data_IF_131189258548
#
_entry.id   IF_131189258548
#
_cell.length_a   1.000
_cell.length_b   1.000
_cell.length_c   1.000
_cell.angle_alpha   90.00
_cell.angle_beta   90.00
_cell.angle_gamma   90.00
#
_symmetry.space_group_name_H-M   'P 1'
#
loop_
_entity.id
_entity.type
_entity.pdbx_description
1 polymer ?
#
# COMPACT_ATOMS: atom_id res chain seq x y z
N UNK A 1 -10.93 -3.39 -3.02
CA UNK A 1 -9.70 -4.14 -2.14
C UNK A 1 -9.83 -5.64 -2.32
N UNK A 2 -10.54 -6.95 -2.57
CA UNK A 2 -10.35 -7.85 -2.49
C UNK A 2 -8.81 -8.29 -3.70
N UNK A 3 -9.41 -7.56 -4.74
CA UNK A 3 -8.14 -7.69 -5.99
C UNK A 3 -7.03 -7.27 -5.86
N UNK A 4 -6.87 -6.14 -4.73
CA UNK A 4 -5.59 -5.35 -4.09
C UNK A 4 -4.92 -6.10 -3.28
N UNK A 5 -5.35 -6.39 -2.46
CA UNK A 5 -4.50 -7.11 -1.44
C UNK A 5 -4.22 -8.61 -2.49
N UNK A 6 -4.91 -9.12 -3.26
CA UNK A 6 -4.20 -11.08 -4.03
C UNK A 6 -3.36 -9.89 -4.52
N UNK A 7 -3.34 -9.24 -5.65
CA UNK A 7 -1.99 -8.37 -6.16
C UNK A 7 -0.74 -8.37 -5.48
N UNK A 8 -1.10 -7.47 -4.27
CA UNK A 8 0.03 -7.46 -3.38
C UNK A 8 0.98 -8.54 -2.44
N UNK A 9 -0.13 -9.54 -1.91
CA UNK A 9 0.18 -11.02 -1.98
C UNK A 9 1.53 -11.47 -3.11
N UNK A 10 1.18 -11.46 -4.14
CA UNK A 10 1.69 -12.01 -5.52
C UNK A 10 2.80 -11.26 -5.91
N UNK A 11 2.81 -9.71 -5.92
CA UNK A 11 3.25 -8.91 -6.83
C UNK A 11 3.00 -7.47 -6.20
N UNK A 12 4.16 -6.86 -5.32
CA UNK A 12 3.61 -5.55 -4.67
C UNK A 12 4.34 -4.39 -5.70
N UNK A 13 4.73 -4.79 -7.31
CA UNK A 13 5.27 -3.78 -8.48
C UNK A 13 4.06 -4.02 -9.38
N UNK A 14 3.23 -4.71 -8.69
CA UNK A 14 1.75 -4.95 -10.23
C UNK A 14 1.41 -3.49 -10.63
N UNK A 15 1.72 -3.32 -11.95
CA UNK A 15 1.60 -2.04 -12.31
C UNK A 15 -0.16 -1.61 -11.53
N UNK A 16 -1.15 -2.80 -11.98
CA UNK A 16 -2.48 -2.22 -11.69
C UNK A 16 -2.24 -1.75 -10.19
N UNK A 17 -1.65 -1.31 -9.42
CA UNK A 17 -1.22 -1.21 -7.46
C UNK A 17 -0.73 0.43 -7.52
N UNK A 18 0.02 0.78 -8.79
CA UNK A 18 0.79 1.86 -8.97
C UNK A 18 1.40 2.71 -7.60
N UNK A 19 2.16 1.75 -7.13
CA UNK A 19 2.89 1.86 -5.93
C UNK A 19 3.52 3.09 -5.96
N UNK A 20 4.16 3.43 -5.13
CA UNK A 20 5.43 4.12 -4.97
C UNK A 20 5.40 4.79 -3.42
N UNK A 21 6.38 5.29 -3.19
CA UNK A 21 6.99 5.56 -1.64
C UNK A 21 6.04 6.81 -1.17
N UNK A 22 5.43 6.97 0.41
CA UNK A 22 4.60 8.00 0.25
C UNK A 22 5.85 9.06 1.83
N UNK A 23 6.25 10.07 1.03
CA UNK A 23 7.04 10.61 1.47
C UNK A 23 6.84 11.77 2.60
N UNK A 24 5.80 11.83 2.88
CA UNK A 24 5.36 12.35 4.12
C UNK A 24 4.89 11.57 5.31
N UNK A 25 5.18 10.36 5.48
CA UNK A 25 5.38 9.58 6.57
C UNK A 25 6.15 8.42 6.39
N UNK A 26 6.86 8.10 7.64
CA UNK A 26 7.63 6.69 8.02
C UNK A 26 7.24 6.06 9.23
N UNK A 27 7.31 4.86 8.97
CA UNK A 27 6.71 3.78 9.88
C UNK A 27 7.37 4.41 11.38
N UNK A 28 7.25 3.56 12.20
CA UNK A 28 7.51 4.00 13.88
C UNK A 28 9.14 3.64 14.24
N UNK A 29 9.44 2.74 13.04
CA UNK A 29 10.88 2.49 13.27
C UNK A 29 11.96 2.98 12.30
N UNK A 30 11.39 3.81 11.43
CA UNK A 30 11.57 4.42 10.52
C UNK A 30 11.58 3.68 9.45
N UNK A 31 10.51 2.83 8.57
CA UNK A 31 10.33 2.10 7.61
C UNK A 31 10.10 3.34 6.68
N UNK A 32 10.39 3.13 5.42
CA UNK A 32 9.96 3.56 4.21
C UNK A 32 8.30 3.29 3.91
N UNK A 33 7.36 3.94 3.79
CA UNK A 33 5.94 3.61 3.08
C UNK A 33 5.45 4.18 1.96
N UNK A 34 4.81 2.81 1.71
CA UNK A 34 4.44 2.97 0.39
C UNK A 34 2.65 3.23 0.25
N UNK A 35 2.09 4.02 -0.98
CA UNK A 35 0.90 3.97 -0.70
C UNK A 35 0.85 3.30 -2.64
N UNK A 36 -0.43 2.29 -2.12
CA UNK A 36 -0.91 1.07 -3.35
C UNK A 36 -2.26 1.96 -3.74
N UNK A 37 -2.91 1.71 -4.70
CA UNK A 37 -4.09 1.93 -5.13
C UNK A 37 -4.73 1.22 -5.56
N UNK A 38 -5.84 0.96 -4.14
CA UNK A 38 -7.04 0.01 -3.77
C UNK A 38 -8.19 0.11 -5.46
N UNK A 39 -8.05 1.58 -5.65
CA UNK A 39 -9.56 1.96 -6.74
C UNK A 39 -8.49 3.20 -7.58
N UNK A 40 -8.98 3.61 -8.52
CA UNK A 40 -8.43 4.67 -9.45
C UNK A 40 -9.61 5.41 -10.05
N UNK A 41 -9.65 6.55 -9.96
CA UNK A 41 -10.79 7.56 -11.04
C UNK A 41 -11.62 7.33 -10.28
N UNK A 42 -11.71 7.18 -9.37
CA UNK A 42 -13.23 6.82 -8.75
C UNK A 42 -13.17 8.18 -7.44
N UNK A 43 -14.26 9.04 -7.22
CA UNK A 43 -14.58 10.04 -6.24
C UNK A 43 -14.46 9.08 -4.45
N UNK A 44 -13.78 9.26 -3.69
CA UNK A 44 -13.02 8.77 -2.13
C UNK A 44 -12.49 7.28 -2.74
N UNK A 45 -11.82 7.03 -3.96
CA UNK A 45 -10.63 6.08 -4.19
C UNK A 45 -9.85 5.86 -2.66
N UNK A 46 -10.22 4.41 -2.33
CA UNK A 46 -9.10 3.78 -1.04
C UNK A 46 -8.06 3.89 -1.86
N UNK A 47 -6.86 3.94 -0.88
CA UNK A 47 -5.40 3.70 -0.82
C UNK A 47 -4.93 2.57 0.35
N UNK A 48 -4.00 1.64 0.29
CA UNK A 48 -3.75 0.95 1.16
C UNK A 48 -1.80 1.33 1.32
N UNK A 49 -1.77 1.59 2.43
CA UNK A 49 -0.50 2.13 2.87
C UNK A 49 -0.06 1.15 3.43
N UNK A 50 1.35 0.89 3.22
CA UNK A 50 2.10 -0.59 3.77
C UNK A 50 3.52 -0.33 4.02
N UNK A 51 4.16 -1.03 4.54
CA UNK A 51 5.99 -1.20 4.63
C UNK A 51 6.14 -2.68 4.70
N UNK A 52 7.21 -2.97 3.97
CA UNK A 52 7.99 -4.22 4.54
C UNK A 52 7.60 -4.63 6.20
N UNK A 53 7.32 -5.98 6.37
CA UNK A 53 6.84 -6.73 7.15
C UNK A 53 8.24 -6.97 8.35
N UNK A 54 7.72 -7.07 9.59
CA UNK A 54 9.18 -7.67 10.30
C UNK A 54 9.89 -9.05 9.70
N UNK A 55 9.11 -9.85 9.40
CA UNK A 55 9.68 -10.58 8.53
C UNK A 55 9.72 -11.49 7.16
N UNK A 56 10.73 -11.74 6.97
CA UNK A 56 11.31 -11.76 5.66
C UNK A 56 9.99 -12.26 4.51
N UNK A 57 9.02 -11.24 3.42
CA UNK A 57 8.55 -11.41 2.51
C UNK A 57 6.83 -11.09 3.22
N UNK A 58 7.51 -10.68 4.62
CA UNK A 58 6.29 -10.27 5.09
C UNK A 58 5.41 -8.62 5.22
N UNK A 59 4.75 -8.28 4.48
CA UNK A 59 4.43 -6.86 4.46
C UNK A 59 3.22 -6.34 5.77
N UNK A 60 3.27 -5.29 6.11
CA UNK A 60 2.37 -4.77 6.88
C UNK A 60 1.62 -3.14 6.28
N UNK A 61 0.52 -3.75 6.55
CA UNK A 61 -0.98 -3.09 6.10
C UNK A 61 -0.91 -1.92 7.34
N UNK A 62 -0.62 -0.46 7.18
CA UNK A 62 -0.99 0.66 8.17
C UNK A 62 -2.40 1.10 8.06
N UNK A 63 -2.82 1.08 7.13
CA UNK A 63 -4.10 1.72 7.27
C UNK A 63 -5.27 1.53 5.43
N UNK A 64 -6.04 1.56 5.20
CA UNK A 64 -6.91 1.27 4.46
C UNK A 64 -8.28 2.71 4.54
N UNK A 65 -7.45 3.48 3.36
CA UNK A 65 -8.64 4.56 3.72
C UNK A 65 -8.89 5.22 2.77
N UNK A 66 -9.84 6.19 2.21
CA UNK A 66 -10.60 6.81 1.32
C UNK A 66 -9.12 8.03 1.04
N UNK A 67 -8.34 8.23 -0.35
CA UNK A 67 -7.52 9.21 -0.45
C UNK A 67 -7.66 10.56 0.09
N UNK A 68 -6.98 11.08 0.62
CA UNK A 68 -7.05 12.66 0.98
C UNK A 68 -7.27 13.15 0.17
#
# INVERSE_FOLDING_TARGET
MLKTLGLMETNLRHPGLKTHKYDSLEGANGEEIFEAYAQNNTPGAYRVFWHDGPGKGEVTIIAITPHP
#
